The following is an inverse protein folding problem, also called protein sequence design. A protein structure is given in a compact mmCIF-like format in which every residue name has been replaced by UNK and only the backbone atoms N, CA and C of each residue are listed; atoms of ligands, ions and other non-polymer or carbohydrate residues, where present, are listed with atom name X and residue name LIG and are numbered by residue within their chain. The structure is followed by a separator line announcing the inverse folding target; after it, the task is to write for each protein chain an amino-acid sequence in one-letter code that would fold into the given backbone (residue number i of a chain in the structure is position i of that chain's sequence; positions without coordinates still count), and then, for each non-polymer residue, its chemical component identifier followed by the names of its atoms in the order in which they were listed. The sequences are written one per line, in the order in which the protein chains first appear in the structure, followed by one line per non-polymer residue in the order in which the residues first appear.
data_IF_752284850330
#
_entry.id   IF_752284850330
#
_cell.length_a   1.000
_cell.length_b   1.000
_cell.length_c   1.000
_cell.angle_alpha   90.00
_cell.angle_beta   90.00
_cell.angle_gamma   90.00
#
_symmetry.space_group_name_H-M   'P 1'
#
loop_
_entity.id
_entity.type
_entity.pdbx_description
1 polymer ?
#
# COMPACT_ATOMS: atom_id res chain seq x y z
N UNK A 1 -4.16 -28.46 3.18
CA UNK A 1 -3.37 -26.84 3.53
C UNK A 1 -4.60 -26.62 4.11
N UNK A 2 -4.33 -25.57 5.16
CA UNK A 2 -6.15 -24.99 5.07
C UNK A 2 -5.84 -23.69 4.33
N UNK A 3 -6.95 -23.21 3.92
CA UNK A 3 -7.54 -22.22 3.58
C UNK A 3 -7.30 -20.82 3.72
N UNK A 4 -7.61 -20.68 5.06
CA UNK A 4 -7.41 -19.54 5.64
C UNK A 4 -6.72 -19.59 6.94
N UNK A 5 -6.21 -18.14 6.79
CA UNK A 5 -5.02 -18.49 8.55
C UNK A 5 -5.15 -17.33 9.21
N UNK A 6 -5.14 -17.33 10.68
CA UNK A 6 -5.28 -16.31 11.33
C UNK A 6 -4.35 -16.29 12.73
N UNK A 7 -3.63 -15.29 12.90
CA UNK A 7 -2.79 -15.23 14.12
C UNK A 7 -2.58 -14.04 14.33
N UNK A 8 -2.72 -13.81 15.75
CA UNK A 8 -2.70 -12.83 16.82
C UNK A 8 -0.86 -12.42 17.56
N UNK A 9 -0.54 -11.48 17.62
CA UNK A 9 0.21 -11.30 18.42
C UNK A 9 0.40 -10.35 19.09
N UNK A 10 -0.34 -10.25 20.45
CA UNK A 10 -0.54 -9.75 21.71
C UNK A 10 0.72 -9.54 22.63
N UNK A 11 0.36 -8.16 23.19
CA UNK A 11 1.35 -7.24 23.99
C UNK A 11 0.69 -6.85 24.82
N UNK A 12 0.98 -5.90 26.00
CA UNK A 12 0.75 -5.58 27.27
C UNK A 12 -0.32 -4.62 27.01
N UNK A 13 -0.11 -3.56 25.87
CA UNK A 13 -1.07 -2.28 25.42
C UNK A 13 -1.79 -2.32 24.37
N UNK A 14 -0.65 -3.17 22.74
CA UNK A 14 -1.36 -3.39 21.82
C UNK A 14 -0.97 -4.88 21.35
N UNK A 15 -1.91 -5.00 20.30
CA UNK A 15 -1.89 -6.60 19.46
C UNK A 15 -2.08 -6.43 17.62
N UNK A 16 -1.57 -7.01 17.58
CA UNK A 16 -1.44 -7.09 15.72
C UNK A 16 -1.75 -8.28 15.07
N UNK A 17 -2.89 -8.50 14.49
CA UNK A 17 -3.88 -9.35 14.07
C UNK A 17 -3.21 -9.78 12.20
N UNK A 18 -2.74 -10.79 12.12
CA UNK A 18 -2.70 -11.24 10.55
C UNK A 18 -3.70 -11.98 10.13
N UNK A 19 -4.96 -11.56 9.19
CA UNK A 19 -5.55 -12.71 8.75
C UNK A 19 -5.42 -12.96 7.45
N UNK A 20 -5.34 -14.12 6.70
CA UNK A 20 -5.18 -14.06 5.61
C UNK A 20 -6.49 -14.78 5.10
N UNK A 21 -7.42 -14.20 3.53
CA UNK A 21 -8.41 -14.99 3.80
C UNK A 21 -8.50 -16.22 2.79
N UNK A 22 -9.45 -16.62 2.01
CA UNK A 22 -8.94 -17.86 0.89
C UNK A 22 -7.96 -17.56 -0.28
N UNK A 23 -7.24 -18.50 0.11
CA UNK A 23 -6.26 -18.38 -1.08
C UNK A 23 -5.96 -17.92 -2.74
N UNK A 24 -7.37 -17.61 -2.94
CA UNK A 24 -7.62 -17.42 -4.08
C UNK A 24 -7.51 -15.81 -4.44
N UNK A 25 -7.66 -15.55 -2.75
CA UNK A 25 -7.80 -14.23 -2.48
C UNK A 25 -6.44 -13.29 -2.74
N UNK A 26 -6.21 -12.52 -3.07
CA UNK A 26 -4.51 -12.15 -3.59
C UNK A 26 -4.52 -11.16 -2.49
N UNK A 27 -4.94 -10.96 -1.12
CA UNK A 27 -4.62 -10.10 0.13
C UNK A 27 -4.34 -10.74 0.77
N UNK A 28 -3.96 -10.24 2.03
CA UNK A 28 -4.17 -10.05 3.52
C UNK A 28 -4.92 -9.21 4.35
N UNK A 29 -5.52 -9.70 5.53
CA UNK A 29 -5.88 -8.12 5.97
C UNK A 29 -5.08 -8.24 7.64
N UNK A 30 -4.63 -6.52 7.78
CA UNK A 30 -3.62 -6.50 8.86
C UNK A 30 -4.44 -5.63 9.97
N UNK A 31 -4.81 -6.24 11.29
CA UNK A 31 -5.29 -5.42 12.28
C UNK A 31 -4.06 -4.60 13.15
N UNK A 32 -4.39 -3.91 13.91
CA UNK A 32 -3.92 -3.27 14.87
C UNK A 32 -4.91 -2.73 15.83
N UNK A 33 -4.90 -3.33 17.56
CA UNK A 33 -5.78 -3.22 18.45
C UNK A 33 -4.88 -2.44 19.58
N UNK A 34 -5.42 -1.86 20.27
CA UNK A 34 -4.93 -1.20 22.22
C UNK A 34 -5.89 -2.20 22.91
N UNK A 35 -5.22 -2.22 24.42
CA UNK A 35 -6.11 -2.49 25.53
C UNK A 35 -6.32 -1.76 25.93
N UNK A 36 -7.55 -1.76 26.12
CA UNK A 36 -8.33 -0.30 26.76
C UNK A 36 -8.23 -0.26 28.61
N UNK A 37 -7.94 0.89 29.14
CA UNK A 37 -8.62 1.20 30.34
C UNK A 37 -8.69 0.05 31.83
N UNK A 38 -9.96 -0.32 30.90
CA UNK A 38 -11.10 -1.82 31.44
C UNK A 38 -9.98 -3.05 31.64
N UNK A 39 -8.87 -2.67 31.19
CA UNK A 39 -7.90 -4.18 30.66
C UNK A 39 -8.46 -4.92 29.95
N UNK A 40 -9.86 -4.76 28.88
CA UNK A 40 -10.54 -5.19 27.55
C UNK A 40 -9.77 -4.76 26.36
N UNK A 41 -10.06 -5.95 24.90
CA UNK A 41 -9.75 -5.70 24.17
C UNK A 41 -10.53 -4.63 23.40
N UNK A 42 -10.01 -3.72 22.89
CA UNK A 42 -10.78 -3.00 21.57
C UNK A 42 -10.93 -4.29 20.29
N UNK A 43 -12.06 -4.21 20.01
CA UNK A 43 -12.94 -5.17 18.81
C UNK A 43 -13.12 -4.41 17.97
N UNK A 44 -12.57 -4.67 16.58
CA UNK A 44 -12.65 -4.42 15.11
C UNK A 44 -14.22 -4.96 14.72
N UNK A 45 -14.70 -5.81 15.44
CA UNK A 45 -16.61 -5.55 14.92
C UNK A 45 -17.51 -4.54 15.36
N UNK A 46 -16.76 -3.85 16.45
CA UNK A 46 -16.97 -2.38 17.09
C UNK A 46 -16.53 -1.30 16.25
N UNK A 47 -16.17 -1.44 15.18
CA UNK A 47 -15.46 -0.32 14.82
C UNK A 47 -14.10 -0.03 15.85
N UNK A 48 -13.07 -0.74 16.43
CA UNK A 48 -12.44 -0.26 17.45
C UNK A 48 -10.83 -0.76 16.62
N UNK A 49 -10.17 -0.21 16.79
CA UNK A 49 -8.66 -0.73 16.26
C UNK A 49 -8.64 -0.03 15.20
N UNK A 50 -7.69 -0.46 13.62
CA UNK A 50 -7.37 -0.36 12.70
C UNK A 50 -7.02 -1.39 11.58
N UNK A 51 -7.90 -1.69 10.71
CA UNK A 51 -7.55 -2.72 9.80
C UNK A 51 -7.03 -2.80 8.40
N UNK A 52 -5.86 -2.64 7.73
CA UNK A 52 -6.03 -2.49 6.29
C UNK A 52 -5.80 -3.68 5.85
N UNK A 53 -6.11 -3.79 4.19
CA UNK A 53 -6.36 -4.81 3.27
C UNK A 53 -4.21 -4.45 2.76
N UNK A 54 -3.53 -5.58 2.96
CA UNK A 54 -2.31 -5.61 1.96
C UNK A 54 -2.22 -6.39 0.76
N UNK A 55 -1.98 -5.90 -0.21
CA UNK A 55 -1.55 -6.58 -1.36
C UNK A 55 -0.49 -7.61 -1.01
N UNK A 56 -0.55 -8.40 -2.56
CA UNK A 56 0.84 -8.85 -2.49
C UNK A 56 1.84 -8.23 -2.39
N UNK A 57 2.03 -7.09 -3.40
CA UNK A 57 3.43 -6.65 -3.35
C UNK A 57 3.63 -5.72 -1.40
N UNK A 58 2.68 -5.52 -1.14
CA UNK A 58 3.26 -4.69 0.17
C UNK A 58 3.31 -5.61 0.79
N UNK A 59 2.77 -7.05 1.09
CA UNK A 59 3.30 -8.54 1.60
C UNK A 59 4.91 -8.91 1.97
N UNK A 60 5.77 -8.66 0.31
CA UNK A 60 6.72 -8.31 -0.45
C UNK A 60 7.44 -7.38 0.13
N UNK A 61 6.62 -6.45 0.47
CA UNK A 61 7.47 -4.47 1.04
C UNK A 61 8.56 -4.94 2.42
N UNK A 62 7.05 -5.77 3.20
CA UNK A 62 7.65 -5.85 4.62
C UNK A 62 8.60 -7.00 5.04
N UNK A 63 8.24 -8.17 4.45
CA UNK A 63 9.01 -9.70 4.17
C UNK A 63 10.35 -8.71 4.05
N UNK A 64 10.79 -7.57 2.96
CA UNK A 64 12.20 -6.76 2.67
C UNK A 64 12.88 -6.04 4.34
N UNK A 65 11.71 -5.37 4.98
CA UNK A 65 11.84 -5.12 6.04
C UNK A 65 12.50 -5.83 7.24
N UNK A 66 11.40 -7.14 7.32
CA UNK A 66 11.49 -8.05 7.97
C UNK A 66 13.14 -9.02 7.81
N UNK A 67 13.50 -9.10 6.73
CA UNK A 67 14.54 -10.11 6.38
C UNK A 67 15.60 -8.90 6.36
N UNK A 68 15.78 -7.66 7.02
CA UNK A 68 16.69 -6.75 6.93
C UNK A 68 17.90 -6.26 5.68
N UNK A 69 16.81 -6.25 4.63
CA UNK A 69 17.11 -5.88 3.33
C UNK A 69 17.04 -4.38 2.99
N UNK A 70 15.91 -3.78 3.61
CA UNK A 70 15.42 -2.75 3.76
C UNK A 70 15.12 -1.79 5.13
N UNK A 71 15.30 -0.87 5.54
CA UNK A 71 15.42 -0.43 7.29
C UNK A 71 13.95 -0.05 7.63
N UNK A 72 13.22 0.05 6.55
CA UNK A 72 11.66 0.67 6.85
C UNK A 72 11.06 0.70 5.58
N UNK A 73 9.93 0.36 5.59
CA UNK A 73 8.58 0.69 4.61
C UNK A 73 7.50 1.50 4.88
N UNK A 74 6.89 1.90 3.83
CA UNK A 74 5.88 2.85 3.99
C UNK A 74 4.89 2.70 3.08
N UNK A 75 3.89 2.13 3.24
CA UNK A 75 2.24 1.88 2.69
C UNK A 75 1.11 3.41 3.21
N UNK A 76 0.42 3.59 2.09
CA UNK A 76 -0.53 4.70 2.09
C UNK A 76 -1.52 4.24 1.44
N UNK A 77 -2.62 3.93 2.38
CA UNK A 77 -3.95 3.64 1.41
C UNK A 77 -4.82 4.76 1.57
N UNK A 78 -5.39 5.27 0.50
CA UNK A 78 -6.24 6.29 0.23
C UNK A 78 -7.79 6.08 -0.44
N UNK A 79 -8.48 6.00 0.98
CA UNK A 79 -10.15 6.03 0.69
C UNK A 79 -10.77 7.16 0.95
N UNK A 80 -12.26 7.65 0.34
CA UNK A 80 -12.47 8.66 0.20
C UNK A 80 -12.30 9.87 1.54
N UNK A 81 -10.89 10.81 0.24
CA UNK A 81 -9.98 11.01 1.11
C UNK A 81 -9.57 11.24 2.01
N UNK A 82 -9.50 9.80 2.89
CA UNK A 82 -8.99 9.61 4.17
C UNK A 82 -7.90 8.90 3.99
N UNK A 83 -6.24 9.60 4.05
CA UNK A 83 -4.93 8.45 3.70
C UNK A 83 -4.66 8.09 5.28
N UNK A 84 -4.22 6.69 4.96
CA UNK A 84 -3.96 5.85 6.26
C UNK A 84 -2.95 5.29 6.00
N UNK A 85 -1.95 6.10 6.82
CA UNK A 85 -0.70 5.36 6.89
C UNK A 85 0.05 4.16 7.41
N UNK A 86 0.42 3.38 6.32
CA UNK A 86 1.25 2.08 7.43
C UNK A 86 2.67 2.11 7.27
N UNK A 87 3.31 1.92 8.39
CA UNK A 87 4.94 1.80 8.53
C UNK A 87 5.37 0.81 9.43
N UNK A 88 6.13 0.08 8.85
CA UNK A 88 6.85 -1.23 9.11
C UNK A 88 8.75 -0.75 9.39
N UNK A 89 9.19 -0.72 10.29
CA UNK A 89 10.86 -0.53 10.80
C UNK A 89 11.48 -0.96 11.76
N UNK A 90 12.71 -0.84 11.58
CA UNK A 90 13.67 -1.42 12.52
C UNK A 90 13.31 -0.23 13.80
N UNK A 91 12.99 -0.49 14.63
CA UNK A 91 13.64 0.94 16.25
C UNK A 91 14.07 0.72 16.81
N UNK A 92 15.25 -0.73 16.71
CA UNK A 92 16.65 -1.01 17.39
C UNK A 92 16.98 -2.06 16.42
N UNK A 93 17.91 -2.25 15.49
CA UNK A 93 18.02 -3.39 14.72
C UNK A 93 19.11 -4.65 15.72
N UNK A 94 19.91 -3.87 16.97
CA UNK A 94 20.56 -4.54 17.83
C UNK A 94 19.63 -5.20 18.36
N UNK A 95 18.57 -4.47 19.16
CA UNK A 95 17.41 -5.46 19.92
C UNK A 95 16.26 -6.21 19.39
N UNK A 96 16.87 -6.05 17.97
CA UNK A 96 15.62 -7.12 17.38
C UNK A 96 14.09 -6.20 17.61
N UNK A 97 13.96 -5.05 17.69
CA UNK A 97 12.52 -4.12 17.67
C UNK A 97 12.13 -3.41 16.62
N UNK A 98 10.76 -4.37 16.26
CA UNK A 98 10.37 -4.12 14.93
C UNK A 98 9.22 -3.16 15.43
N UNK A 99 8.69 -2.30 14.66
CA UNK A 99 7.45 -1.55 14.76
C UNK A 99 6.39 -1.22 13.45
N UNK A 100 5.55 -1.49 13.94
CA UNK A 100 4.77 -1.12 13.33
C UNK A 100 3.40 -0.22 13.69
N UNK A 101 3.14 0.37 12.65
CA UNK A 101 1.99 1.40 13.08
C UNK A 101 1.22 1.24 11.91
N UNK A 102 0.05 1.60 11.93
CA UNK A 102 -1.29 1.91 11.29
C UNK A 102 -2.47 2.96 11.36
N UNK A 103 -2.03 4.39 11.09
CA UNK A 103 -2.50 5.54 11.41
C UNK A 103 -2.34 5.37 12.56
N UNK A 104 -2.89 5.66 13.59
CA UNK A 104 -2.77 6.02 15.31
C UNK A 104 -2.25 4.61 16.33
N UNK A 105 -2.46 4.23 15.57
CA UNK A 105 -1.85 2.42 16.15
C UNK A 105 -0.49 1.96 16.32
N UNK A 106 0.16 1.62 16.92
CA UNK A 106 1.48 1.22 17.11
C UNK A 106 1.94 -0.06 17.90
N UNK A 107 2.27 -1.18 17.33
CA UNK A 107 2.40 -2.45 17.76
C UNK A 107 4.17 -2.72 17.63
N UNK A 108 4.90 -3.10 19.30
CA UNK A 108 6.33 -3.57 18.92
C UNK A 108 5.78 -4.84 18.71
N UNK A 109 6.98 -5.10 18.31
CA UNK A 109 7.22 -7.23 17.80
C UNK A 109 8.83 -7.11 18.40
N UNK A 110 9.27 -8.34 19.17
CA UNK A 110 10.67 -8.52 18.99
C UNK A 110 10.84 -10.56 18.99
N UNK A 111 11.97 -11.02 19.08
CA UNK A 111 11.70 -12.56 18.74
C UNK A 111 11.07 -12.93 20.59
N UNK A 112 10.05 -14.25 20.23
CA UNK A 112 10.56 -14.92 18.37
C UNK A 112 9.62 -14.73 17.79
N UNK A 113 8.88 -13.49 18.07
CA UNK A 113 7.22 -13.33 17.34
C UNK A 113 7.67 -12.74 15.83
N UNK A 114 8.78 -11.63 15.91
CA UNK A 114 9.38 -11.34 14.58
C UNK A 114 9.81 -12.97 13.35
N UNK A 115 10.41 -13.34 14.20
CA UNK A 115 10.58 -14.70 13.27
C UNK A 115 9.20 -15.47 12.84
N UNK A 116 8.17 -15.66 13.36
CA UNK A 116 6.86 -16.31 13.22
C UNK A 116 6.27 -15.77 12.65
N UNK A 117 6.30 -14.18 12.22
CA UNK A 117 5.71 -13.37 11.65
C UNK A 117 6.28 -13.66 10.08
N UNK A 118 7.96 -13.93 9.71
CA UNK A 118 8.66 -13.91 8.92
C UNK A 118 8.17 -15.09 7.89
N UNK A 119 8.17 -16.31 8.87
CA UNK A 119 7.60 -17.61 8.23
C UNK A 119 6.61 -17.69 8.16
N UNK A 120 5.59 -17.28 8.56
CA UNK A 120 3.90 -17.23 8.48
C UNK A 120 3.71 -16.23 7.28
N UNK A 121 4.24 -15.15 6.72
CA UNK A 121 4.03 -13.87 5.55
C UNK A 121 5.07 -14.26 4.35
N UNK A 122 6.02 -15.41 4.75
CA UNK A 122 6.43 -16.18 3.48
C UNK A 122 5.79 -17.57 2.97
N UNK A 123 4.84 -18.05 4.01
CA UNK A 123 3.79 -18.97 3.56
C UNK A 123 2.61 -18.68 2.37
N UNK A 124 2.00 -17.99 3.25
CA UNK A 124 0.91 -17.02 2.73
C UNK A 124 1.19 -16.59 1.39
N UNK A 125 2.51 -15.67 1.21
CA UNK A 125 2.67 -15.09 0.15
C UNK A 125 3.02 -16.30 -0.85
N UNK A 126 3.42 -17.33 -0.76
CA UNK A 126 4.06 -18.35 -1.80
C UNK A 126 2.60 -18.89 -1.99
N UNK A 127 1.45 -19.15 -1.37
CA UNK A 127 0.22 -19.71 -1.30
C UNK A 127 -0.76 -18.69 -2.04
N UNK A 128 -0.65 -17.45 -2.17
CA UNK A 128 -1.11 -16.57 -2.63
C UNK A 128 -0.64 -16.24 -4.23
N UNK A 129 0.69 -16.02 -4.61
CA UNK A 129 1.92 -16.17 -5.71
C UNK A 129 0.63 -17.89 -6.60
N UNK A 130 1.04 -18.91 -5.91
CA UNK A 130 0.21 -20.22 -6.44
C UNK A 130 -0.94 -19.79 -6.93
N UNK A 131 -1.94 -19.72 -5.88
CA UNK A 131 -3.35 -20.02 -6.37
C UNK A 131 -4.22 -18.36 -6.53
N UNK A 132 -3.82 -17.25 -6.68
CA UNK A 132 -4.51 -16.01 -6.59
C UNK A 132 -4.33 -15.42 -8.35
N UNK A 133 -2.70 -15.89 -8.56
CA UNK A 133 -1.97 -15.65 -9.27
C UNK A 133 -2.01 -16.57 -10.63
N UNK A 134 -2.58 -17.70 -10.78
CA UNK A 134 -3.03 -18.97 -11.58
C UNK A 134 -4.52 -18.33 -12.65
N UNK A 135 -3.98 -18.48 -13.49
CA UNK A 135 -5.15 -18.06 -14.45
C UNK A 135 -6.29 -18.96 -14.62
N UNK A 136 -6.41 -19.64 -14.17
CA UNK A 136 -7.72 -21.19 -14.09
C UNK A 136 -8.64 -20.73 -13.27
N UNK A 137 -9.54 -19.73 -13.26
CA UNK A 137 -10.85 -19.94 -12.95
C UNK A 137 -11.53 -20.66 -13.74
N UNK A 138 -11.51 -22.20 -13.71
CA UNK A 138 -12.65 -22.89 -13.78
C UNK A 138 -14.06 -22.16 -13.56
N UNK A 139 -14.85 -22.01 -14.63
CA UNK A 139 -15.83 -21.18 -14.57
C UNK A 139 -16.89 -22.20 -14.07
N UNK A 140 -17.10 -22.57 -12.72
CA UNK A 140 -18.55 -22.95 -12.21
C UNK A 140 -19.00 -21.98 -12.14
N UNK A 141 -20.29 -21.86 -12.68
CA UNK A 141 -21.54 -20.97 -12.83
C UNK A 141 -21.51 -20.84 -11.17
N UNK A 142 -22.02 -18.73 -10.83
CA UNK A 142 -22.86 -18.32 -9.46
C UNK A 142 -22.20 -18.36 -8.64
N UNK A 143 -21.13 -16.91 -8.68
CA UNK A 143 -21.00 -16.48 -7.47
C UNK A 143 -20.65 -15.04 -8.42
N UNK A 144 -21.69 -14.25 -7.18
CA UNK A 144 -21.69 -12.54 -7.57
C UNK A 144 -20.51 -11.84 -8.07
N UNK A 145 -20.09 -11.18 -9.24
CA UNK A 145 -19.59 -10.65 -9.55
C UNK A 145 -18.91 -9.79 -8.48
N UNK A 146 -17.84 -10.23 -7.88
CA UNK A 146 -16.84 -9.25 -7.23
C UNK A 146 -16.66 -8.41 -7.97
N UNK A 147 -16.83 -7.04 -8.07
CA UNK A 147 -16.44 -6.01 -8.52
C UNK A 147 -15.34 -5.32 -7.55
N UNK A 148 -14.44 -6.54 -8.12
CA UNK A 148 -12.98 -6.00 -7.03
C UNK A 148 -12.80 -4.91 -7.89
N UNK A 149 -12.51 -3.59 -7.39
CA UNK A 149 -11.90 -2.35 -7.64
C UNK A 149 -10.35 -2.69 -8.00
N UNK A 150 -9.71 -2.76 -9.33
CA UNK A 150 -8.49 -2.63 -9.99
C UNK A 150 -7.32 -1.90 -9.22
N UNK A 151 -7.05 -2.26 -7.71
CA UNK A 151 -5.57 -1.32 -6.85
C UNK A 151 -4.66 -1.26 -7.78
N UNK A 152 -4.68 -0.30 -7.98
CA UNK A 152 -3.19 0.58 -8.34
C UNK A 152 -2.20 0.57 -7.42
N UNK A 153 -1.16 -0.37 -7.07
CA UNK A 153 0.46 -0.56 -6.05
C UNK A 153 1.04 0.74 -6.53
N UNK A 154 1.32 2.25 -6.62
CA UNK A 154 2.60 2.45 -7.12
C UNK A 154 3.63 2.55 -5.62
N UNK A 155 4.99 2.31 -6.49
CA UNK A 155 6.27 1.47 -5.99
C UNK A 155 7.33 2.21 -6.38
N UNK A 156 7.85 3.31 -4.94
CA UNK A 156 9.02 3.91 -5.08
C UNK A 156 10.00 3.18 -4.57
N UNK A 157 11.36 3.54 -4.80
CA UNK A 157 12.13 3.01 -4.30
C UNK A 157 13.48 4.53 -3.88
N UNK A 158 13.44 5.19 -2.46
CA UNK A 158 13.96 6.37 -2.29
C UNK A 158 15.33 5.74 -1.75
N UNK A 159 16.19 6.78 -1.93
CA UNK A 159 17.52 6.46 -1.18
C UNK A 159 17.52 7.57 -0.12
N UNK A 160 17.46 7.20 1.32
CA UNK A 160 17.55 8.00 2.24
C UNK A 160 19.10 8.62 1.95
N UNK A 161 19.35 9.59 2.54
CA UNK A 161 20.60 10.47 2.80
C UNK A 161 21.65 9.66 4.15
N UNK A 162 21.56 8.87 4.23
CA UNK A 162 22.43 8.02 4.83
C UNK A 162 22.88 6.41 3.59
N UNK A 163 22.25 6.58 2.60
CA UNK A 163 23.16 5.15 1.72
C UNK A 163 21.64 3.84 1.87
N UNK A 164 21.14 4.16 2.84
CA UNK A 164 19.76 2.65 3.12
C UNK A 164 18.75 3.08 2.12
N UNK A 165 17.72 2.08 1.53
CA UNK A 165 17.18 1.93 0.78
C UNK A 165 15.59 2.42 1.45
N UNK A 166 14.90 2.92 1.15
CA UNK A 166 13.32 3.02 2.11
C UNK A 166 12.28 3.09 0.73
N UNK A 167 11.63 2.08 1.16
CA UNK A 167 10.85 1.62 -0.12
C UNK A 167 9.29 2.53 1.05
N UNK A 168 8.72 3.19 -0.25
CA UNK A 168 7.15 3.62 -0.16
C UNK A 168 6.13 3.47 -1.20
N UNK A 169 4.74 2.68 -1.28
CA UNK A 169 4.00 2.34 -1.67
C UNK A 169 3.21 3.22 -1.25
N UNK A 170 1.95 3.32 -2.14
CA UNK A 170 0.59 4.16 -2.18
C UNK A 170 -0.83 3.36 -3.24
N UNK A 171 -1.47 2.98 -2.19
CA UNK A 171 -2.70 2.09 -2.90
C UNK A 171 -3.59 3.23 -2.95
N UNK A 172 -4.50 3.74 -4.24
CA UNK A 172 -5.76 3.86 -4.61
C UNK A 172 -6.44 3.09 -5.07
N UNK A 173 -7.25 3.38 -4.46
CA UNK A 173 -8.97 2.54 -4.82
C UNK A 173 -9.26 3.26 -6.18
N UNK A 174 -8.78 2.36 -7.19
CA UNK A 174 -9.00 2.65 -8.66
C UNK A 174 -11.01 3.52 -8.91
N UNK A 175 -10.43 4.82 -8.59
CA UNK A 175 -11.79 5.44 -8.63
C UNK A 175 -11.75 5.70 -10.31
N UNK A 176 -12.75 5.27 -11.06
CA UNK A 176 -13.22 5.55 -12.43
C UNK A 176 -13.14 6.99 -12.76
N UNK A 177 -13.52 7.71 -11.81
CA UNK A 177 -12.90 9.37 -12.28
C UNK A 177 -11.92 9.97 -12.54
N UNK A 178 -12.08 10.28 -14.31
CA UNK A 178 -11.20 10.84 -15.28
C UNK A 178 -11.38 12.04 -15.44
N UNK A 179 -10.18 12.90 -15.37
CA UNK A 179 -10.08 14.21 -15.19
C UNK A 179 -9.07 15.00 -16.34
N UNK A 180 -9.95 15.74 -17.20
CA UNK A 180 -9.12 16.12 -18.26
C UNK A 180 -8.49 17.35 -17.76
N UNK A 181 -6.90 17.35 -17.85
CA UNK A 181 -5.90 18.54 -17.96
C UNK A 181 -5.18 18.65 -19.07
N UNK A 182 -4.92 20.18 -19.30
CA UNK A 182 -3.93 20.70 -19.99
C UNK A 182 -2.73 20.63 -19.41
N UNK A 183 -1.50 19.58 -19.93
CA UNK A 183 -0.50 20.03 -19.74
C UNK A 183 0.74 19.70 -21.14
N UNK A 184 2.09 20.26 -20.61
CA UNK A 184 3.02 19.93 -21.16
C UNK A 184 3.81 19.13 -20.63
N UNK A 185 4.19 17.88 -21.59
CA UNK A 185 5.23 16.84 -21.02
C UNK A 185 6.90 17.65 -21.34
N UNK A 186 7.50 17.58 -19.96
CA UNK A 186 8.82 18.02 -19.70
C UNK A 186 9.96 16.81 -19.61
N UNK A 187 9.48 15.74 -19.29
CA UNK A 187 10.55 14.58 -18.89
C UNK A 187 9.54 13.34 -19.07
N UNK A 188 10.19 12.59 -19.91
CA UNK A 188 9.77 10.87 -20.24
C UNK A 188 10.19 9.77 -19.96
N UNK A 189 9.97 9.32 -18.83
CA UNK A 189 10.48 7.80 -18.33
C UNK A 189 10.10 6.61 -18.43
N UNK A 190 10.67 5.77 -18.08
CA UNK A 190 9.94 4.46 -18.14
C UNK A 190 8.88 4.21 -18.08
N UNK A 191 8.07 4.66 -16.35
CA UNK A 191 6.90 4.50 -15.91
C UNK A 191 6.58 5.72 -15.80
N UNK A 192 7.03 6.84 -15.56
CA UNK A 192 6.42 7.89 -15.57
C UNK A 192 6.56 9.40 -16.55
N UNK A 193 5.61 10.47 -16.70
CA UNK A 193 5.88 11.59 -16.86
C UNK A 193 6.05 13.09 -15.91
N UNK A 194 6.91 13.38 -16.30
CA UNK A 194 7.30 14.75 -15.38
C UNK A 194 6.48 16.03 -16.50
N UNK A 195 4.97 16.15 -16.05
CA UNK A 195 3.98 17.30 -16.79
C UNK A 195 4.06 18.61 -16.01
N UNK A 196 3.89 19.62 -17.01
CA UNK A 196 3.70 21.04 -16.43
C UNK A 196 2.28 21.75 -16.68
N UNK A 197 1.80 22.09 -15.38
CA UNK A 197 0.55 22.39 -16.37
C UNK A 197 0.11 23.98 -17.24
N UNK A 198 -0.89 24.72 -17.17
CA UNK A 198 -0.72 26.12 -17.59
C UNK A 198 -0.68 26.87 -15.94
N UNK A 199 -1.55 26.70 -15.11
CA UNK A 199 -0.70 27.17 -14.02
C UNK A 199 0.56 27.76 -13.55
N UNK A 200 1.69 26.78 -14.22
CA UNK A 200 3.25 27.03 -13.81
C UNK A 200 3.67 25.40 -13.04
N UNK A 201 2.34 24.70 -12.47
CA UNK A 201 3.09 23.75 -11.84
C UNK A 201 3.61 22.52 -12.39
N UNK A 202 4.15 21.88 -11.63
CA UNK A 202 4.90 20.79 -12.50
C UNK A 202 5.02 19.84 -11.11
N UNK A 203 4.44 18.23 -12.22
CA UNK A 203 4.48 17.19 -10.90
C UNK A 203 4.58 15.99 -12.09
N UNK A 204 4.76 14.61 -11.45
CA UNK A 204 4.91 13.35 -12.11
C UNK A 204 3.40 12.73 -12.14
N UNK A 205 3.39 11.75 -13.05
CA UNK A 205 1.93 10.69 -13.76
C UNK A 205 2.50 9.93 -13.97
N UNK A 206 2.38 8.86 -13.53
CA UNK A 206 2.88 7.34 -13.93
C UNK A 206 1.82 7.18 -15.44
N UNK A 207 2.61 6.52 -16.47
CA UNK A 207 1.69 6.54 -17.21
C UNK A 207 0.86 5.58 -17.63
N UNK A 208 0.53 4.87 -16.43
CA UNK A 208 -0.61 3.49 -16.44
C UNK A 208 -2.04 4.52 -16.18
N UNK A 209 -2.07 5.70 -15.51
CA UNK A 209 -2.80 6.62 -15.40
C UNK A 209 -3.18 7.71 -16.33
N UNK A 210 -2.64 7.50 -17.70
CA UNK A 210 -2.96 8.57 -18.59
C UNK A 210 -3.58 7.53 -19.61
N UNK A 211 -5.21 7.46 -20.17
CA UNK A 211 -6.04 7.11 -20.36
C UNK A 211 -6.24 7.25 -22.24
N UNK A 212 -5.00 8.80 -22.49
CA UNK A 212 -5.34 9.00 -24.51
C UNK A 212 -4.13 8.74 -24.83
N UNK A 213 -4.05 8.80 -25.91
CA UNK A 213 -2.70 8.93 -26.75
C UNK A 213 -1.78 10.49 -25.97
N UNK A 214 -0.84 10.48 -25.79
CA UNK A 214 0.04 11.65 -25.80
C UNK A 214 1.09 11.28 -26.66
N UNK A 215 2.00 13.04 -27.00
CA UNK A 215 2.99 12.39 -27.58
C UNK A 215 4.44 13.36 -26.75
N UNK A 216 4.81 12.50 -26.27
CA UNK A 216 6.24 12.63 -25.26
C UNK A 216 7.18 13.75 -26.15
N UNK A 217 7.61 13.35 -27.46
CA UNK A 217 8.59 13.91 -28.14
C UNK A 217 8.51 15.37 -28.07
N UNK A 218 7.33 15.85 -28.22
CA UNK A 218 7.31 17.30 -28.36
C UNK A 218 6.84 18.24 -27.16
N UNK A 219 8.16 18.35 -26.42
CA UNK A 219 8.15 18.92 -24.91
C UNK A 219 7.96 20.61 -25.07
N UNK A 220 7.19 21.28 -26.09
CA UNK A 220 6.91 23.17 -25.95
C UNK A 220 5.21 22.80 -26.15
N UNK A 221 4.77 21.45 -26.39
CA UNK A 221 3.32 21.50 -26.64
C UNK A 221 2.36 21.12 -25.50
N UNK A 222 1.15 22.07 -24.66
CA UNK A 222 0.61 21.69 -24.13
C UNK A 222 -0.98 20.84 -25.01
N UNK A 223 -0.99 19.56 -24.06
CA UNK A 223 -1.70 18.77 -24.70
C UNK A 223 -3.24 18.74 -23.49
N UNK A 224 -4.36 18.08 -23.98
CA UNK A 224 -5.23 17.47 -22.84
C UNK A 224 -4.85 16.01 -22.89
N UNK A 225 -4.56 15.75 -21.80
CA UNK A 225 -4.69 14.47 -20.92
C UNK A 225 -5.65 14.10 -20.09
N UNK A 226 -5.96 12.91 -20.71
CA UNK A 226 -7.04 12.24 -19.54
C UNK A 226 -6.32 11.59 -18.63
N UNK A 227 -6.33 11.74 -17.39
CA UNK A 227 -5.41 11.23 -16.44
C UNK A 227 -6.63 10.79 -14.66
N UNK A 228 -6.20 9.96 -14.11
CA UNK A 228 -7.08 9.38 -13.05
C UNK A 228 -7.48 10.82 -12.24
N UNK A 229 -8.48 11.34 -11.83
CA UNK A 229 -8.45 12.45 -10.69
C UNK A 229 -7.83 12.24 -9.10
N UNK A 230 -7.45 11.15 -9.00
CA UNK A 230 -6.92 10.95 -7.59
C UNK A 230 -5.16 11.49 -8.02
N UNK A 231 -4.58 11.61 -9.22
CA UNK A 231 -3.51 12.15 -9.39
C UNK A 231 -3.34 13.59 -9.57
N UNK A 232 -4.41 14.17 -9.63
CA UNK A 232 -4.77 15.86 -9.66
C UNK A 232 -5.00 16.03 -8.40
N UNK A 233 -5.60 15.70 -7.26
CA UNK A 233 -6.45 15.86 -6.25
C UNK A 233 -5.02 15.45 -5.22
N UNK A 234 -4.37 14.40 -5.58
CA UNK A 234 -2.76 14.50 -4.55
C UNK A 234 -1.80 15.65 -4.66
N UNK A 235 -2.09 16.15 -6.17
CA UNK A 235 -0.53 17.01 -6.30
C UNK A 235 -1.66 18.62 -6.03
N UNK A 236 -2.25 18.75 -6.13
CA UNK A 236 -3.41 19.80 -5.54
C UNK A 236 -3.40 20.00 -4.13
N UNK A 237 -3.41 19.49 -3.35
CA UNK A 237 -3.64 19.17 -2.01
C UNK A 237 -2.26 19.70 -1.47
N UNK A 238 -1.10 18.97 -2.55
CA UNK A 238 0.47 19.60 -1.74
C UNK A 238 0.61 21.10 -2.03
N UNK A 239 -0.07 21.72 -2.75
CA UNK A 239 -0.08 23.06 -3.17
C UNK A 239 -0.96 24.32 -2.26
N UNK A 240 -2.02 23.74 -0.85
CA UNK A 240 -2.45 24.13 0.02
C UNK A 240 -1.60 24.40 1.03
N UNK A 241 -0.60 23.14 1.09
CA UNK A 241 0.12 22.70 2.70
C UNK A 241 1.15 23.75 2.55
N UNK A 242 1.09 24.68 1.59
CA UNK A 242 2.65 25.67 1.81
C UNK A 242 2.50 27.17 1.89
N UNK A 243 1.46 27.45 2.45
CA UNK A 243 2.05 29.01 3.29
C UNK A 243 1.18 28.68 4.45
#
# INVERSE_FOLDING_TARGET
MADIHTKSFFGQKSGIIVKSPAKLVPYIFLTCINRKEDGTWEKPSKNEGKTVRLSIEEIICILEVLNRRSQNWRGYHVFKEEKTEIFVGWESEAREVLKFKIGNYKKKLKFPNTRFLVKLLEHILDEKIEFATSGTFETKERREKIVESEYSVFSEHIKAKDGLHVIETTEYDASKDRMEINARIKVDSEKALLIALDTGNEFWVPKSTIHNNYDANDKEIFQKLLVDKWIIDKNMIQIFDKE
#
